data_IF_844697113708
#
_entry.id   IF_844697113708
#
_cell.length_a   1.000
_cell.length_b   1.000
_cell.length_c   1.000
_cell.angle_alpha   90.00
_cell.angle_beta   90.00
_cell.angle_gamma   90.00
#
_symmetry.space_group_name_H-M   'P 1'
#
loop_
_entity.id
_entity.type
_entity.pdbx_description
1 polymer ?
#
# COMPACT_ATOMS: atom_id res chain seq x y z
N UNK A 1 -17.98 -12.20 12.26
CA UNK A 1 -16.74 -11.61 11.52
C UNK A 1 -17.48 -10.40 10.67
N UNK A 2 -17.17 -8.66 10.69
CA UNK A 2 -17.28 -8.10 10.08
C UNK A 2 -16.80 -7.86 8.40
N UNK A 3 -17.55 -7.69 7.18
CA UNK A 3 -16.88 -7.49 5.80
C UNK A 3 -15.92 -6.38 5.89
N UNK A 4 -14.79 -6.41 5.14
CA UNK A 4 -13.93 -5.67 5.17
C UNK A 4 -13.16 -5.68 4.08
N UNK A 5 -12.62 -5.31 3.62
CA UNK A 5 -11.75 -5.01 2.42
C UNK A 5 -10.18 -4.92 2.53
N UNK A 6 -8.99 -5.18 1.78
CA UNK A 6 -8.01 -5.19 2.13
C UNK A 6 -7.66 -4.58 0.61
N UNK A 7 -6.79 -3.54 0.91
CA UNK A 7 -6.07 -2.95 0.06
C UNK A 7 -4.37 -3.15 -0.10
N UNK A 8 -3.61 -3.22 -1.04
CA UNK A 8 -2.41 -4.08 -1.53
C UNK A 8 -1.65 -2.87 -2.35
N UNK A 9 -0.61 -2.04 -1.73
CA UNK A 9 -0.25 -0.71 -2.60
C UNK A 9 1.63 -1.12 -2.83
N UNK A 10 1.97 -1.40 -3.51
CA UNK A 10 3.62 -1.51 -3.72
C UNK A 10 3.73 0.15 -4.04
N UNK A 11 4.92 0.67 -3.76
CA UNK A 11 5.38 2.06 -4.05
C UNK A 11 6.55 2.11 -4.07
N UNK A 12 7.70 2.87 -4.93
CA UNK A 12 8.84 3.25 -5.15
C UNK A 12 8.93 4.79 -5.21
N UNK A 13 8.49 5.43 -6.03
CA UNK A 13 8.95 6.82 -6.00
C UNK A 13 8.31 8.11 -4.89
N UNK A 14 7.22 7.38 -4.38
CA UNK A 14 6.16 7.41 -3.41
C UNK A 14 6.70 7.86 -1.88
N UNK A 15 7.13 7.93 -1.24
CA UNK A 15 7.31 7.59 0.24
C UNK A 15 6.33 6.74 0.58
N UNK A 16 6.34 5.90 1.08
CA UNK A 16 5.46 4.71 2.05
C UNK A 16 4.49 5.41 2.69
N UNK A 17 4.93 6.37 4.01
CA UNK A 17 4.39 7.34 4.46
C UNK A 17 3.98 8.03 4.05
N UNK A 18 3.61 9.03 2.94
CA UNK A 18 2.81 9.80 2.69
C UNK A 18 1.55 9.05 2.11
N UNK A 19 1.62 7.49 1.46
CA UNK A 19 0.21 6.88 1.36
C UNK A 19 0.16 5.98 2.36
N UNK A 20 0.48 5.57 3.46
CA UNK A 20 -0.27 5.16 4.82
C UNK A 20 -0.85 6.54 5.19
N UNK A 21 -0.50 7.80 4.94
CA UNK A 21 -1.42 8.80 5.62
C UNK A 21 -2.18 9.18 4.58
N UNK A 22 -2.63 8.89 3.52
CA UNK A 22 -3.29 9.30 2.59
C UNK A 22 -4.64 8.08 2.48
N UNK A 23 -3.96 7.09 2.89
CA UNK A 23 -5.27 5.89 3.06
C UNK A 23 -5.51 6.20 5.04
N UNK A 24 -4.99 6.22 5.72
CA UNK A 24 -5.24 6.03 6.75
C UNK A 24 -6.36 7.54 6.96
N UNK A 25 -6.27 8.63 6.11
CA UNK A 25 -7.10 10.15 6.32
C UNK A 25 -8.58 9.37 5.61
N UNK A 26 -8.31 9.18 4.39
CA UNK A 26 -9.36 8.73 3.81
C UNK A 26 -10.59 7.70 4.68
N UNK A 27 -9.62 6.71 5.04
CA UNK A 27 -10.65 5.78 5.58
C UNK A 27 -11.09 5.61 6.94
N UNK A 28 -10.29 7.14 7.98
CA UNK A 28 -10.75 7.49 9.17
C UNK A 28 -12.88 7.40 9.13
N UNK A 29 -13.50 6.87 10.22
CA UNK A 29 -14.36 7.43 10.74
C UNK A 29 -14.60 7.77 12.53
N UNK A 30 -13.15 7.56 13.14
CA UNK A 30 -13.38 7.68 14.21
C UNK A 30 -14.07 6.40 15.32
N UNK A 31 -14.29 5.84 14.81
CA UNK A 31 -15.66 4.34 15.20
C UNK A 31 -14.26 3.05 15.54
N UNK A 32 -14.39 2.30 16.26
CA UNK A 32 -14.07 0.89 16.23
C UNK A 32 -14.54 -0.01 15.21
N UNK A 33 -12.97 -0.22 14.28
CA UNK A 33 -12.99 -0.98 13.25
C UNK A 33 -12.49 -0.51 12.00
N UNK A 34 -12.61 0.78 12.06
CA UNK A 34 -11.39 1.56 10.71
C UNK A 34 -10.62 1.12 10.26
N UNK A 35 -9.59 -0.18 11.25
CA UNK A 35 -8.83 -1.17 10.39
C UNK A 35 -7.54 -0.69 10.92
N UNK A 36 -6.55 -0.79 10.13
CA UNK A 36 -5.36 -0.89 10.58
C UNK A 36 -4.36 -1.14 8.91
N UNK A 37 -2.96 -0.15 8.47
CA UNK A 37 -1.90 -0.11 7.72
C UNK A 37 -0.82 -0.62 8.20
N UNK A 38 -0.48 -1.43 7.24
CA UNK A 38 0.56 -1.95 7.47
C UNK A 38 1.76 -1.56 6.36
N UNK A 39 3.28 -1.69 7.10
CA UNK A 39 4.32 -1.27 5.67
C UNK A 39 5.05 -2.61 5.46
N UNK A 40 5.52 -3.48 4.81
CA UNK A 40 6.43 -4.61 4.55
C UNK A 40 7.56 -4.39 3.94
N UNK A 41 8.12 -4.64 3.83
CA UNK A 41 9.68 -4.23 2.47
C UNK A 41 9.89 -5.44 1.67
N UNK A 42 9.69 -4.86 0.49
CA UNK A 42 9.69 -5.35 -0.92
C UNK A 42 11.04 -5.43 -1.20
N UNK A 43 11.46 -6.81 -1.48
CA UNK A 43 12.86 -6.55 -1.60
C UNK A 43 12.91 -6.28 -3.34
N UNK A 44 12.04 -6.65 -3.94
CA UNK A 44 12.34 -6.77 -5.58
C UNK A 44 10.97 -6.54 -6.17
N UNK A 45 10.89 -6.19 -7.71
CA UNK A 45 9.62 -6.07 -8.81
C UNK A 45 10.13 -5.86 -9.88
N UNK A 46 9.59 -7.00 -10.60
CA UNK A 46 9.39 -7.32 -12.00
C UNK A 46 8.45 -6.50 -12.41
N UNK A 47 8.49 -6.00 -14.16
CA UNK A 47 7.05 -5.62 -14.58
C UNK A 47 7.06 -6.43 -15.59
N UNK A 48 6.13 -7.64 -15.62
CA UNK A 48 5.45 -8.65 -16.64
C UNK A 48 5.97 -8.25 -18.45
N UNK A 49 5.09 -7.14 -18.21
CA UNK A 49 5.07 -6.92 -19.69
C UNK A 49 6.56 -6.64 -20.50
N UNK A 50 7.62 -5.87 -20.22
CA UNK A 50 8.55 -5.19 -20.35
C UNK A 50 9.64 -5.98 -19.71
N UNK A 51 9.66 -7.04 -18.77
CA UNK A 51 10.76 -7.19 -18.02
C UNK A 51 11.59 -6.49 -16.87
N UNK A 52 11.39 -5.23 -16.82
CA UNK A 52 11.78 -3.89 -15.81
C UNK A 52 11.88 -4.58 -14.45
N UNK A 53 12.88 -4.47 -14.18
CA UNK A 53 13.09 -4.40 -12.52
C UNK A 53 13.05 -3.65 -11.65
N UNK A 54 12.89 -3.73 -10.08
CA UNK A 54 13.42 -2.95 -9.19
C UNK A 54 12.11 -1.61 -9.16
N UNK A 55 12.67 -0.35 -9.00
CA UNK A 55 11.80 0.92 -8.58
C UNK A 55 10.98 1.16 -10.12
N UNK A 56 12.04 0.67 -11.14
CA UNK A 56 11.33 1.01 -12.46
C UNK A 56 9.93 -0.35 -12.62
N UNK A 57 10.05 -1.28 -12.11
CA UNK A 57 9.09 -1.78 -12.62
C UNK A 57 7.42 -1.60 -11.40
N UNK A 58 7.76 -0.45 -10.58
CA UNK A 58 6.90 -0.17 -9.76
C UNK A 58 6.35 1.12 -10.57
#
# INVERSE_FOLDING_TARGET
LHQKVKVECIVADIPAQDVVDAIAEAAHTGEPGDGKVFVTPVEHAVQIRTGKTGADAV
#
